data_IF_668768112077
#
_entry.id   IF_668768112077
#
_cell.length_a   1.000
_cell.length_b   1.000
_cell.length_c   1.000
_cell.angle_alpha   90.00
_cell.angle_beta   90.00
_cell.angle_gamma   90.00
#
_symmetry.space_group_name_H-M   'P 1'
#
loop_
_entity.id
_entity.type
_entity.pdbx_description
1 polymer ?
#
# COMPACT_ATOMS: atom_id res chain seq x y z
N UNK A 1 -41.93 63.39 -33.07
CA UNK A 1 -41.31 62.76 -34.50
C UNK A 1 -41.64 61.16 -34.13
N UNK A 2 -42.38 60.85 -35.05
CA UNK A 2 -42.90 59.49 -36.20
C UNK A 2 -42.41 58.22 -35.58
N UNK A 3 -43.60 57.09 -35.66
CA UNK A 3 -43.68 56.44 -36.42
C UNK A 3 -43.16 54.98 -35.52
N UNK A 4 -44.27 54.03 -34.96
CA UNK A 4 -44.66 52.78 -35.83
C UNK A 4 -43.35 51.97 -36.50
N UNK A 5 -43.28 50.57 -36.14
CA UNK A 5 -44.32 49.82 -37.19
C UNK A 5 -44.09 47.66 -36.57
N UNK A 6 -44.71 47.18 -36.76
CA UNK A 6 -45.32 46.00 -36.55
C UNK A 6 -44.19 45.15 -37.79
N UNK A 7 -43.50 44.09 -37.55
CA UNK A 7 -43.61 42.92 -38.36
C UNK A 7 -43.80 41.56 -37.43
N UNK A 8 -44.60 41.00 -36.83
CA UNK A 8 -44.49 39.06 -37.24
C UNK A 8 -44.15 38.65 -38.37
N UNK A 9 -43.41 37.42 -39.12
CA UNK A 9 -43.63 36.58 -40.29
C UNK A 9 -43.28 35.35 -39.83
N UNK A 10 -43.67 34.55 -39.81
CA UNK A 10 -43.83 32.73 -39.66
C UNK A 10 -42.81 32.36 -40.95
N UNK A 11 -41.70 31.64 -40.81
CA UNK A 11 -41.66 30.55 -42.21
C UNK A 11 -41.56 28.85 -41.84
N UNK A 12 -42.81 28.76 -41.95
CA UNK A 12 -42.46 26.93 -42.19
C UNK A 12 -41.79 26.16 -43.13
N UNK A 13 -41.30 25.20 -43.02
CA UNK A 13 -40.13 24.67 -44.28
C UNK A 13 -40.11 23.22 -43.83
N UNK A 14 -40.67 22.12 -44.99
CA UNK A 14 -41.12 20.78 -44.25
C UNK A 14 -39.79 19.78 -44.94
N UNK A 15 -39.87 18.47 -44.21
CA UNK A 15 -39.22 17.49 -44.58
C UNK A 15 -39.74 16.89 -46.24
N UNK A 16 -38.31 16.32 -46.39
CA UNK A 16 -38.75 15.02 -47.50
C UNK A 16 -36.56 14.72 -47.89
N UNK A 17 -36.72 13.99 -48.79
CA UNK A 17 -37.38 12.74 -49.34
C UNK A 17 -36.05 11.70 -49.51
N UNK A 18 -36.61 10.25 -49.39
CA UNK A 18 -35.46 9.15 -49.63
C UNK A 18 -34.83 9.10 -51.22
N UNK A 19 -33.87 8.50 -51.17
CA UNK A 19 -33.61 7.73 -52.52
C UNK A 19 -32.19 6.52 -51.87
N UNK A 20 -33.17 5.67 -52.65
CA UNK A 20 -32.34 4.22 -52.70
C UNK A 20 -30.94 4.01 -53.50
N UNK A 21 -30.44 3.29 -53.47
CA UNK A 21 -29.63 2.04 -54.70
C UNK A 21 -28.55 1.22 -54.10
N UNK A 22 -27.95 0.24 -54.37
CA UNK A 22 -27.93 -1.16 -54.83
C UNK A 22 -26.86 -1.48 -55.19
N UNK A 23 -26.43 -2.62 -55.02
CA UNK A 23 -25.68 -3.32 -55.60
C UNK A 23 -24.10 -3.88 -54.57
N UNK A 24 -24.27 -4.69 -53.85
CA UNK A 24 -23.77 -6.44 -54.63
C UNK A 24 -22.21 -6.39 -55.27
N UNK A 25 -21.20 -6.93 -54.91
CA UNK A 25 -21.57 -8.47 -54.74
C UNK A 25 -19.85 -9.02 -54.21
N UNK A 26 -19.80 -9.68 -53.74
CA UNK A 26 -18.72 -10.59 -52.78
C UNK A 26 -17.87 -11.49 -53.78
N UNK A 27 -17.12 -12.54 -53.37
CA UNK A 27 -16.33 -12.99 -52.05
C UNK A 27 -14.81 -13.33 -52.63
N UNK A 28 -13.98 -14.06 -50.90
CA UNK A 28 -12.96 -14.86 -50.87
C UNK A 28 -12.13 -15.20 -51.79
N UNK A 29 -10.97 -15.63 -50.74
CA UNK A 29 -10.06 -16.06 -50.48
C UNK A 29 -9.53 -16.61 -49.48
N UNK A 30 -9.70 -18.26 -49.61
CA UNK A 30 -9.52 -19.39 -48.95
C UNK A 30 -8.19 -19.39 -48.53
N UNK A 31 -7.39 -19.87 -47.56
CA UNK A 31 -5.95 -20.69 -47.70
C UNK A 31 -5.93 -21.56 -46.81
N UNK A 32 -5.95 -23.03 -47.02
CA UNK A 32 -6.07 -23.92 -45.63
C UNK A 32 -4.39 -24.46 -45.60
N UNK A 33 -3.81 -24.61 -44.46
CA UNK A 33 -2.88 -25.35 -44.12
C UNK A 33 -2.73 -26.06 -42.57
N UNK A 34 -3.15 -27.11 -42.79
CA UNK A 34 -2.84 -27.98 -41.22
C UNK A 34 -1.52 -28.20 -40.77
N UNK A 35 -1.83 -28.18 -39.75
CA UNK A 35 -0.36 -28.58 -38.79
C UNK A 35 -1.27 -29.07 -37.19
N UNK A 36 -1.66 -29.70 -37.33
CA UNK A 36 -2.03 -30.99 -35.53
C UNK A 36 -0.64 -31.43 -35.30
N UNK A 37 0.24 -31.28 -34.54
CA UNK A 37 0.69 -31.96 -34.31
C UNK A 37 0.26 -31.83 -32.28
N UNK A 38 0.37 -33.00 -31.66
CA UNK A 38 0.78 -33.52 -30.12
C UNK A 38 0.34 -33.01 -29.45
N UNK A 39 -1.25 -33.12 -29.03
CA UNK A 39 -1.31 -33.24 -27.40
C UNK A 39 -0.45 -34.08 -26.51
N UNK A 40 0.41 -33.49 -25.71
CA UNK A 40 0.71 -34.36 -24.44
C UNK A 40 0.29 -34.65 -23.34
N UNK A 41 -0.19 -34.84 -22.47
CA UNK A 41 -0.82 -35.30 -21.34
C UNK A 41 0.03 -34.63 -20.25
N UNK A 42 -0.50 -34.23 -19.16
CA UNK A 42 0.46 -34.01 -17.99
C UNK A 42 0.68 -35.27 -17.01
N UNK A 43 1.85 -35.73 -16.91
CA UNK A 43 2.37 -36.95 -15.77
C UNK A 43 1.69 -36.58 -14.44
N UNK A 44 0.94 -37.39 -13.97
CA UNK A 44 0.61 -37.24 -12.76
C UNK A 44 2.00 -38.35 -11.76
N UNK A 45 2.21 -37.35 -10.80
CA UNK A 45 3.53 -38.05 -9.89
C UNK A 45 2.28 -37.83 -8.52
N UNK A 46 2.15 -38.99 -8.67
CA UNK A 46 1.85 -39.66 -7.01
C UNK A 46 2.55 -39.82 -5.63
N UNK A 47 2.46 -39.30 -4.58
CA UNK A 47 3.42 -39.52 -3.51
C UNK A 47 4.55 -38.89 -3.29
N UNK A 48 4.39 -38.06 -2.56
CA UNK A 48 5.09 -38.80 -0.82
C UNK A 48 5.14 -37.94 0.06
N UNK A 49 4.26 -38.21 1.73
CA UNK A 49 4.62 -37.50 2.99
C UNK A 49 4.02 -36.18 3.07
N UNK A 50 2.08 -36.79 3.79
CA UNK A 50 1.67 -36.00 5.17
C UNK A 50 2.36 -36.72 6.11
N UNK A 51 3.65 -35.64 6.45
CA UNK A 51 3.86 -35.70 8.03
C UNK A 51 2.75 -34.69 8.83
N UNK A 52 1.60 -35.20 9.26
CA UNK A 52 0.66 -34.65 10.57
C UNK A 52 1.81 -34.57 12.05
N UNK A 53 2.11 -33.28 12.52
CA UNK A 53 2.45 -33.00 13.37
C UNK A 53 1.66 -32.73 14.34
N UNK A 54 1.37 -33.91 15.45
CA UNK A 54 -0.09 -34.11 16.40
C UNK A 54 0.02 -33.29 17.27
N UNK A 55 -1.34 -32.74 17.49
CA UNK A 55 -1.88 -31.86 18.36
C UNK A 55 -1.79 -32.50 19.91
N UNK A 56 -1.26 -31.55 20.75
CA UNK A 56 -1.17 -31.57 22.15
C UNK A 56 -2.29 -31.17 22.64
N UNK A 57 -3.70 -32.10 22.91
CA UNK A 57 -4.84 -31.52 23.65
C UNK A 57 -4.08 -32.01 25.41
N UNK A 58 -3.90 -30.39 26.31
CA UNK A 58 -3.79 -30.09 27.28
C UNK A 58 -4.82 -29.57 27.64
N UNK A 59 -6.08 -30.57 28.29
CA UNK A 59 -6.81 -29.59 28.99
C UNK A 59 -6.56 -29.17 30.31
N UNK A 60 -7.14 -28.31 30.57
CA UNK A 60 -6.45 -27.61 32.49
C UNK A 60 -7.22 -26.41 32.80
N UNK A 61 -8.01 -26.36 33.31
CA UNK A 61 -9.30 -25.84 33.77
C UNK A 61 -9.19 -24.35 34.99
N UNK A 62 -9.54 -23.63 34.68
CA UNK A 62 -9.61 -22.05 35.37
C UNK A 62 -9.44 -22.90 36.90
N UNK A 63 -8.52 -21.70 37.57
CA UNK A 63 -8.78 -20.77 38.43
C UNK A 63 -9.09 -18.97 38.19
N UNK A 64 -9.52 -18.20 38.76
CA UNK A 64 -9.55 -16.80 39.30
C UNK A 64 -8.90 -16.24 40.03
N UNK A 65 -7.91 -15.34 39.71
CA UNK A 65 -7.00 -15.21 41.08
C UNK A 65 -6.87 -13.68 40.82
N UNK A 66 -7.44 -12.81 41.43
CA UNK A 66 -7.32 -11.68 42.07
C UNK A 66 -6.11 -11.28 42.98
N UNK A 67 -4.75 -10.57 42.36
CA UNK A 67 -3.35 -10.38 43.20
C UNK A 67 -3.97 -9.18 44.08
N UNK A 68 -4.35 -8.93 44.74
CA UNK A 68 -4.34 -7.54 45.49
C UNK A 68 -3.26 -7.23 46.57
N UNK A 69 -2.82 -6.08 46.52
CA UNK A 69 -1.76 -5.20 47.28
C UNK A 69 -2.15 -5.92 48.42
N UNK A 70 -0.94 -6.81 49.36
CA UNK A 70 -0.84 -6.69 50.63
C UNK A 70 0.00 -5.14 51.43
N UNK A 71 -0.90 -4.54 51.97
CA UNK A 71 -0.43 -3.77 52.50
C UNK A 71 0.40 -4.29 54.01
N UNK A 72 1.88 -3.94 54.53
CA UNK A 72 2.05 -4.83 55.35
C UNK A 72 1.78 -3.34 56.35
N UNK A 73 0.99 -2.93 57.19
CA UNK A 73 0.80 -2.54 58.55
C UNK A 73 1.11 -3.35 59.81
N UNK A 74 2.37 -2.64 60.37
CA UNK A 74 2.49 -2.80 61.69
C UNK A 74 3.68 -2.43 62.25
N UNK A 75 4.40 -1.25 63.22
CA UNK A 75 5.24 -0.83 63.71
C UNK A 75 5.49 0.46 65.01
N UNK A 76 4.66 -0.11 66.12
CA UNK A 76 4.50 0.89 66.71
C UNK A 76 5.71 1.86 67.23
N UNK A 77 5.21 3.36 67.10
CA UNK A 77 6.44 4.26 68.18
C UNK A 77 6.26 3.97 69.82
N UNK A 78 7.69 4.03 70.19
CA UNK A 78 7.66 4.43 71.40
C UNK A 78 8.53 6.05 71.68
N UNK A 79 8.22 6.80 72.44
CA UNK A 79 8.95 7.94 72.19
C UNK A 79 10.03 7.45 73.77
N UNK A 80 11.08 8.17 73.41
CA UNK A 80 12.46 8.53 74.46
C UNK A 80 13.56 9.60 73.66
N UNK A 81 12.94 10.69 74.30
CA UNK A 81 13.89 11.90 74.64
C UNK A 81 15.16 11.57 75.25
N UNK A 82 16.06 11.69 74.11
CA UNK A 82 17.54 11.64 74.70
C UNK A 82 18.15 12.66 73.57
N UNK A 83 18.62 13.85 74.54
CA UNK A 83 19.10 15.42 73.69
C UNK A 83 20.38 14.74 74.31
N UNK A 84 21.39 15.23 73.12
CA UNK A 84 22.97 14.93 73.42
C UNK A 84 23.32 16.08 72.08
N UNK A 85 24.48 16.80 72.02
CA UNK A 85 25.46 17.56 71.90
C UNK A 85 25.89 17.74 70.44
N UNK A 86 25.73 18.85 69.70
CA UNK A 86 26.28 19.55 68.96
C UNK A 86 27.27 19.91 68.87
N UNK A 87 28.63 18.81 68.80
CA UNK A 87 29.99 19.10 68.15
C UNK A 87 30.06 18.98 66.68
N UNK A 88 30.77 20.46 65.97
CA UNK A 88 30.69 20.44 64.79
C UNK A 88 31.80 20.14 64.29
N UNK A 89 31.87 18.95 63.15
CA UNK A 89 32.93 18.82 62.11
C UNK A 89 32.18 19.18 61.19
N UNK A 90 32.58 19.70 60.29
CA UNK A 90 32.38 20.25 59.32
C UNK A 90 33.65 19.07 58.21
N UNK A 91 32.89 17.65 57.85
CA UNK A 91 33.53 16.79 57.15
C UNK A 91 32.98 17.29 55.56
N UNK A 92 32.83 18.02 55.26
CA UNK A 92 33.02 17.81 53.60
C UNK A 92 33.91 16.59 52.82
N UNK A 93 32.81 15.37 53.27
CA UNK A 93 32.53 14.80 51.69
C UNK A 93 32.20 15.52 50.56
N UNK A 94 33.38 15.04 50.03
CA UNK A 94 33.48 15.80 48.43
C UNK A 94 32.32 15.09 47.84
N UNK A 95 31.20 15.23 47.24
CA UNK A 95 30.30 14.78 46.69
C UNK A 95 30.75 14.46 45.15
N UNK A 96 31.58 13.11 45.17
CA UNK A 96 31.83 12.46 44.37
C UNK A 96 30.74 11.98 43.38
N UNK A 97 30.76 13.14 42.11
CA UNK A 97 29.96 13.60 41.12
C UNK A 97 30.21 11.70 40.12
N UNK A 98 29.20 10.84 40.34
CA UNK A 98 29.10 9.36 39.64
C UNK A 98 28.76 10.04 38.57
N UNK A 99 29.45 9.64 37.48
CA UNK A 99 29.06 9.76 35.77
C UNK A 99 27.48 9.49 35.93
N UNK A 100 27.09 9.92 35.17
CA UNK A 100 25.47 9.88 34.93
C UNK A 100 25.35 8.07 34.66
N UNK A 101 24.75 7.03 35.35
CA UNK A 101 25.19 5.77 34.92
C UNK A 101 24.24 5.66 33.24
N UNK A 102 25.12 5.00 32.20
CA UNK A 102 24.29 5.10 30.92
C UNK A 102 23.63 3.65 31.21
N UNK A 103 22.45 3.88 31.17
CA UNK A 103 21.53 2.32 30.54
C UNK A 103 21.56 2.42 29.56
N UNK A 104 22.48 1.72 28.91
CA UNK A 104 22.78 0.77 28.13
C UNK A 104 21.12 -0.02 27.51
N UNK A 105 20.57 0.22 26.48
CA UNK A 105 19.69 -0.24 25.66
C UNK A 105 20.01 -1.99 25.62
N UNK A 106 18.97 -2.81 25.25
CA UNK A 106 19.13 -4.24 24.94
C UNK A 106 19.49 -4.09 23.30
N UNK A 107 20.37 -4.41 23.02
CA UNK A 107 20.92 -4.59 22.11
C UNK A 107 20.11 -4.84 20.63
N UNK A 108 19.29 -5.84 21.25
CA UNK A 108 18.00 -5.90 19.39
C UNK A 108 16.85 -4.53 19.81
N UNK A 109 16.91 -3.94 20.99
CA UNK A 109 16.06 -2.57 20.79
C UNK A 109 16.88 -1.73 19.72
N UNK A 110 18.36 -1.71 20.19
CA UNK A 110 19.29 -0.56 19.63
C UNK A 110 19.35 -1.10 17.87
N UNK A 111 19.62 -1.87 17.60
CA UNK A 111 19.33 -2.61 16.35
C UNK A 111 18.52 -2.63 15.45
N UNK A 112 16.77 -2.65 15.66
CA UNK A 112 16.05 -2.32 15.75
C UNK A 112 15.75 -0.37 15.17
N UNK A 113 16.53 0.13 16.14
CA UNK A 113 15.92 1.69 16.51
C UNK A 113 17.37 2.10 15.17
N UNK A 114 17.83 1.38 15.13
CA UNK A 114 19.24 1.94 14.22
C UNK A 114 18.47 0.97 12.82
N UNK A 115 17.97 0.46 12.38
CA UNK A 115 17.30 0.05 10.95
C UNK A 115 15.92 0.96 10.64
N UNK A 116 15.05 1.72 11.73
CA UNK A 116 14.19 2.57 11.57
C UNK A 116 15.29 3.73 11.06
N UNK A 117 16.05 4.00 11.60
CA UNK A 117 16.98 5.35 11.02
C UNK A 117 16.92 5.01 9.88
N UNK A 118 17.81 4.49 9.51
CA UNK A 118 18.60 4.41 7.83
C UNK A 118 17.35 4.30 7.20
N UNK A 119 16.16 3.29 7.57
CA UNK A 119 14.76 3.61 6.33
C UNK A 119 14.26 4.68 6.53
N UNK A 120 14.80 5.57 7.38
CA UNK A 120 13.68 7.25 7.32
C UNK A 120 14.73 8.03 6.58
N UNK A 121 16.31 8.14 6.83
CA UNK A 121 17.41 8.53 6.13
C UNK A 121 17.27 8.46 4.64
N UNK A 122 16.77 7.36 3.98
CA UNK A 122 16.76 6.73 2.91
C UNK A 122 15.57 7.59 2.48
N UNK A 123 14.43 7.26 2.43
CA UNK A 123 13.09 7.91 2.31
C UNK A 123 13.04 9.38 1.90
N UNK A 124 13.85 9.99 2.99
CA UNK A 124 14.11 11.55 2.88
C UNK A 124 14.86 11.99 1.56
N UNK A 125 15.87 11.05 1.53
CA UNK A 125 17.23 11.53 0.59
C UNK A 125 16.21 11.48 -1.24
N UNK A 126 15.90 10.27 -1.06
CA UNK A 126 14.58 10.19 -2.31
C UNK A 126 13.60 10.63 -2.67
N UNK A 127 13.35 11.16 -1.38
CA UNK A 127 11.98 12.58 -1.45
C UNK A 127 12.57 13.95 -1.81
N UNK A 128 13.62 14.05 -1.46
CA UNK A 128 14.66 15.63 -1.77
C UNK A 128 14.89 15.47 -3.36
N UNK A 129 15.35 14.04 -3.54
CA UNK A 129 15.53 14.51 -5.44
C UNK A 129 14.29 14.45 -6.01
N UNK A 130 13.50 13.88 -5.79
CA UNK A 130 12.16 13.76 -6.39
C UNK A 130 10.42 14.01 -5.72
N UNK A 131 9.48 14.72 -6.48
CA UNK A 131 8.29 14.57 -5.53
C UNK A 131 7.36 13.44 -5.90
N UNK A 132 6.76 12.48 -4.79
CA UNK A 132 6.83 11.63 -4.76
C UNK A 132 4.83 12.13 -4.50
N UNK A 133 3.46 11.45 -5.39
CA UNK A 133 2.20 12.23 -4.98
C UNK A 133 2.12 11.10 -3.52
N UNK A 134 0.92 11.33 -3.08
CA UNK A 134 0.68 9.72 -1.98
C UNK A 134 -0.38 9.28 -2.60
N UNK A 135 -0.23 7.98 -2.97
CA UNK A 135 -0.69 7.00 -4.23
C UNK A 135 -1.48 5.94 -2.80
N UNK A 136 -2.70 6.61 -3.32
CA UNK A 136 -3.79 5.56 -2.25
C UNK A 136 -4.59 4.75 -2.75
N UNK A 137 -5.36 3.36 -2.11
CA UNK A 137 -5.84 2.78 -2.77
C UNK A 137 -6.95 3.37 -3.63
N UNK A 138 -7.87 2.59 -4.85
CA UNK A 138 -8.89 3.42 -5.70
C UNK A 138 -8.46 4.83 -6.49
N UNK A 139 -6.82 4.97 -6.56
CA UNK A 139 -6.39 6.49 -7.33
C UNK A 139 -6.03 5.30 -8.66
N UNK A 140 -6.47 6.07 -9.84
CA UNK A 140 -5.85 5.99 -11.19
C UNK A 140 -4.91 6.61 -10.93
N UNK A 141 -3.83 6.22 -11.49
CA UNK A 141 -2.75 6.12 -11.53
C UNK A 141 -1.85 6.28 -13.32
N UNK A 142 -1.40 7.10 -13.92
CA UNK A 142 -0.07 7.52 -15.03
C UNK A 142 0.87 7.33 -14.27
N UNK A 143 2.23 7.03 -14.83
CA UNK A 143 3.30 6.46 -14.69
C UNK A 143 4.14 6.02 -16.01
N UNK A 144 4.95 6.66 -15.72
CA UNK A 144 6.14 6.63 -17.03
C UNK A 144 7.62 5.69 -16.55
N UNK A 145 7.69 4.72 -16.92
CA UNK A 145 9.20 3.87 -16.30
C UNK A 145 9.74 3.70 -17.57
N UNK A 146 11.19 3.65 -17.02
CA UNK A 146 12.28 3.17 -17.72
C UNK A 146 12.62 2.07 -17.78
N UNK A 147 12.69 1.41 -18.64
CA UNK A 147 12.82 -0.13 -18.82
C UNK A 147 14.19 -0.66 -19.20
N UNK A 148 15.17 -1.02 -18.41
CA UNK A 148 16.50 -1.29 -18.83
C UNK A 148 16.95 -1.69 -20.15
N UNK A 149 15.87 -2.51 -20.57
CA UNK A 149 15.95 -3.17 -21.89
C UNK A 149 15.82 -2.29 -23.05
N UNK A 150 14.83 -1.25 -22.69
CA UNK A 150 14.11 -0.63 -23.99
C UNK A 150 14.41 0.49 -23.51
N UNK A 151 16.27 0.92 -23.26
CA UNK A 151 16.76 2.47 -23.12
C UNK A 151 16.33 3.50 -23.62
N UNK A 152 15.51 3.70 -25.35
CA UNK A 152 15.10 4.91 -25.99
C UNK A 152 13.77 5.04 -26.05
N UNK A 153 13.25 4.36 -25.16
CA UNK A 153 11.51 4.73 -24.82
C UNK A 153 11.39 4.92 -23.17
N UNK A 154 10.48 5.56 -22.89
CA UNK A 154 9.99 5.85 -21.68
C UNK A 154 8.66 4.67 -21.80
N UNK A 155 7.96 3.83 -20.95
CA UNK A 155 6.72 2.92 -21.18
C UNK A 155 6.21 3.48 -20.28
N UNK A 156 4.60 3.85 -20.72
CA UNK A 156 3.26 4.85 -19.77
C UNK A 156 2.69 3.99 -19.62
N UNK A 157 2.40 3.45 -18.61
CA UNK A 157 1.48 2.75 -17.59
C UNK A 157 0.06 3.19 -17.24
N UNK A 158 -0.57 3.32 -17.07
CA UNK A 158 -2.10 3.39 -16.53
C UNK A 158 -2.63 2.25 -16.08
N UNK A 159 -3.10 2.51 -14.80
CA UNK A 159 -3.99 1.28 -13.92
C UNK A 159 -4.86 2.48 -13.08
N UNK A 160 -5.24 1.02 -12.08
CA UNK A 160 -6.08 1.51 -10.85
C UNK A 160 -5.10 0.88 -9.70
N UNK A 161 -4.93 1.55 -8.62
CA UNK A 161 -4.14 1.16 -7.26
C UNK A 161 -4.96 0.32 -6.63
N UNK A 162 -5.02 -1.27 -6.31
CA UNK A 162 -5.45 -2.04 -5.81
C UNK A 162 -5.32 -2.25 -4.70
N UNK A 163 -3.85 -1.93 -4.08
CA UNK A 163 -3.50 -1.81 -3.02
C UNK A 163 -1.65 -1.19 -2.16
N UNK A 164 -1.33 -0.77 -1.28
CA UNK A 164 0.00 -0.16 -1.08
C UNK A 164 0.38 -1.62 0.16
N UNK A 165 1.52 -1.44 0.21
CA UNK A 165 2.71 -2.53 1.30
C UNK A 165 3.50 -1.10 1.38
N UNK A 166 3.32 -0.44 2.81
CA UNK A 166 3.87 0.57 3.40
C UNK A 166 5.06 -0.30 4.42
N UNK A 167 6.63 0.07 3.85
CA UNK A 167 7.61 -1.12 4.54
C UNK A 167 8.91 0.14 3.88
N UNK A 168 9.20 1.37 4.66
CA UNK A 168 10.30 2.14 4.40
C UNK A 168 10.23 2.78 3.28
N UNK A 169 11.66 2.34 2.97
CA UNK A 169 12.14 2.29 1.21
C UNK A 169 11.45 1.78 0.43
N UNK A 170 11.01 0.31 0.89
CA UNK A 170 10.54 -0.97 0.17
C UNK A 170 8.92 -0.86 -0.01
N UNK A 171 8.51 0.66 0.27
CA UNK A 171 7.12 0.67 0.51
C UNK A 171 6.53 0.72 -1.18
N UNK A 172 5.75 -0.30 -1.47
CA UNK A 172 5.40 -0.56 -2.93
C UNK A 172 3.92 -0.53 -3.15
N UNK A 173 3.62 -0.22 -4.09
CA UNK A 173 1.80 -0.19 -4.65
C UNK A 173 1.24 -1.03 -6.03
N UNK A 174 0.23 -1.75 -5.72
CA UNK A 174 -0.20 -2.66 -6.84
C UNK A 174 -1.01 -2.06 -8.09
N UNK A 175 -0.69 -2.04 -9.20
CA UNK A 175 -1.20 -1.55 -9.96
C UNK A 175 -2.07 -2.85 -10.93
N UNK A 176 -3.24 -2.89 -11.23
CA UNK A 176 -4.28 -3.49 -12.28
C UNK A 176 -4.51 -2.31 -13.59
N UNK A 177 -4.52 -3.32 -14.58
CA UNK A 177 -4.93 -2.58 -15.68
C UNK A 177 -5.55 -3.90 -16.14
N UNK A 178 -6.33 -3.70 -17.83
CA UNK A 178 -6.42 -4.13 -18.60
C UNK A 178 -5.69 -4.12 -20.22
N UNK A 179 -5.12 -5.29 -20.98
CA UNK A 179 -4.14 -5.29 -21.57
C UNK A 179 -4.66 -5.90 -22.57
N UNK A 180 -5.10 -5.29 -23.88
CA UNK A 180 -5.64 -6.35 -24.76
C UNK A 180 -6.70 -8.00 -24.60
N UNK A 181 -8.01 -7.61 -23.43
CA UNK A 181 -8.96 -8.21 -22.53
C UNK A 181 -8.56 -8.77 -21.53
N UNK A 182 -7.05 -8.98 -21.19
CA UNK A 182 -6.29 -9.73 -20.45
C UNK A 182 -6.08 -8.64 -18.82
N UNK A 183 -6.40 -9.01 -17.84
CA UNK A 183 -6.33 -8.54 -16.34
C UNK A 183 -4.94 -8.54 -15.81
N UNK A 184 -3.90 -7.69 -15.93
CA UNK A 184 -2.55 -7.15 -15.77
C UNK A 184 -2.35 -6.79 -14.45
N UNK A 185 -1.45 -7.64 -13.53
CA UNK A 185 -1.45 -6.93 -12.01
C UNK A 185 0.17 -6.63 -12.10
N UNK A 186 1.08 -5.55 -11.55
CA UNK A 186 2.01 -4.89 -11.89
C UNK A 186 1.87 -4.34 -9.89
N UNK A 187 3.58 -4.90 -9.79
CA UNK A 187 4.12 -4.04 -8.18
C UNK A 187 4.89 -3.44 -8.49
N UNK A 188 5.36 -2.08 -8.33
CA UNK A 188 5.99 -1.16 -8.13
C UNK A 188 6.87 -0.72 -7.04
N UNK A 189 8.06 -0.62 -6.67
CA UNK A 189 8.41 0.28 -5.56
C UNK A 189 8.20 1.28 -5.80
N UNK A 190 7.29 2.45 -4.72
CA UNK A 190 7.21 3.79 -4.63
C UNK A 190 8.41 4.73 -4.77
N UNK A 191 9.47 4.01 -4.08
CA UNK A 191 11.07 4.64 -3.69
C UNK A 191 12.07 4.02 -5.26
N UNK A 192 11.19 3.16 -6.03
CA UNK A 192 12.54 3.15 -7.40
C UNK A 192 12.91 4.55 -8.40
N UNK A 193 14.27 4.32 -8.38
CA UNK A 193 15.19 5.44 -9.61
C UNK A 193 14.44 5.60 -11.24
N UNK A 194 14.12 4.05 -11.30
CA UNK A 194 13.20 3.21 -12.47
C UNK A 194 11.92 4.10 -13.36
N UNK A 195 11.01 4.71 -11.96
CA UNK A 195 10.12 5.83 -12.20
C UNK A 195 10.42 7.15 -11.94
N UNK A 196 10.10 7.77 -13.60
CA UNK A 196 10.86 9.23 -14.00
C UNK A 196 9.38 10.10 -13.72
N UNK A 197 8.16 9.60 -13.26
CA UNK A 197 6.90 10.69 -13.08
C UNK A 197 5.86 9.62 -12.53
N UNK A 198 5.14 10.25 -11.95
CA UNK A 198 3.89 9.72 -11.19
C UNK A 198 3.03 10.72 -10.86
N UNK A 199 1.77 10.50 -12.13
CA UNK A 199 0.19 11.59 -12.08
C UNK A 199 -0.74 10.54 -11.46
N UNK A 200 -1.38 11.46 -10.33
CA UNK A 200 -2.82 10.60 -10.36
C UNK A 200 -3.66 11.55 -11.18
N UNK A 201 -4.65 10.70 -11.83
CA UNK A 201 -5.33 10.63 -12.83
C UNK A 201 -6.62 11.28 -12.22
N UNK A 202 -6.92 10.31 -11.55
CA UNK A 202 -8.65 10.22 -10.77
C UNK A 202 -8.33 9.68 -9.57
N UNK A 203 -9.49 9.60 -8.27
CA UNK A 203 -9.84 9.08 -7.29
C UNK A 203 -11.13 8.76 -6.63
N UNK A 204 -10.98 7.34 -6.91
CA UNK A 204 -12.24 6.68 -6.62
C UNK A 204 -12.92 6.57 -5.42
N UNK A 205 -13.46 7.03 -4.66
CA UNK A 205 -14.19 6.69 -3.28
C UNK A 205 -14.40 5.19 -3.13
N UNK A 206 -13.32 4.56 -2.44
CA UNK A 206 -13.32 2.99 -1.77
C UNK A 206 -13.09 2.95 -0.62
N UNK A 207 -14.00 1.87 0.00
CA UNK A 207 -14.11 1.45 1.16
C UNK A 207 -13.40 0.47 2.19
N UNK A 208 -12.53 -0.31 1.25
CA UNK A 208 -11.47 -1.24 1.35
C UNK A 208 -10.13 -0.45 1.32
N UNK A 209 -9.39 -1.45 2.10
CA UNK A 209 -7.47 -0.78 1.71
C UNK A 209 -6.93 -1.34 0.92
N UNK A 210 -7.72 -2.72 -0.07
CA UNK A 210 -7.36 -3.53 -0.53
C UNK A 210 -8.40 -3.81 -1.14
N UNK A 211 -8.53 -3.57 -2.95
CA UNK A 211 -9.07 -3.52 -4.07
C UNK A 211 -9.12 -5.46 -4.60
N UNK A 212 -8.58 -6.40 -4.15
CA UNK A 212 -8.79 -7.71 -4.69
C UNK A 212 -9.74 -8.51 -5.06
N UNK A 213 -11.14 -7.91 -4.70
CA UNK A 213 -12.19 -7.88 -5.41
C UNK A 213 -12.01 -6.94 -6.82
N UNK A 214 -11.71 -6.72 -6.96
CA UNK A 214 -11.59 -6.32 -8.89
C UNK A 214 -10.61 -7.43 -9.94
N UNK A 215 -10.69 -8.00 -9.30
CA UNK A 215 -9.95 -9.31 -10.53
C UNK A 215 -10.97 -10.04 -10.34
N UNK A 216 -11.99 -10.38 -9.52
CA UNK A 216 -13.88 -10.66 -10.66
C UNK A 216 -14.49 -9.88 -10.99
N UNK A 217 -14.14 -8.51 -10.65
CA UNK A 217 -15.14 -7.59 -11.52
C UNK A 217 -14.52 -6.94 -12.88
N UNK A 218 -15.47 -7.14 -13.89
CA UNK A 218 -15.32 -7.24 -15.15
C UNK A 218 -14.73 -5.68 -15.63
N UNK A 219 -14.87 -4.50 -15.32
CA UNK A 219 -13.93 -3.31 -15.40
C UNK A 219 -13.87 -2.38 -14.23
N UNK A 220 -12.69 -2.21 -13.92
CA UNK A 220 -12.57 -0.96 -12.76
C UNK A 220 -12.78 0.36 -12.70
N UNK A 221 -12.63 0.40 -14.54
CA UNK A 221 -11.97 1.53 -15.11
C UNK A 221 -13.53 2.14 -15.48
N UNK A 222 -14.36 1.83 -16.11
CA UNK A 222 -15.07 2.65 -16.43
C UNK A 222 -16.22 3.75 -14.98
N UNK A 223 -15.86 4.83 -16.47
CA UNK A 223 -16.70 6.03 -15.42
C UNK A 223 -17.88 6.24 -14.79
#
# INVERSE_FOLDING_TARGET
MMQSLLRSVCRAGSPGASAKILGSVAPGVELSGANQLFLNPPRAYTGIGLIANPIISGDGVHTYGFCANTLSLRGLSTAANAEFSPDGESSSSPSVEHPPRIKFKRPDKTARHIMNILNKEEVDKVRAEREIPDVQPGCIVQMRLQVPENKRRESTLKGIVIGRRNAGINTTFRLRRLVAGVGVESVFPLYSPNIKEIKILDRKKVRRAKLYYLRDRMNALKK
#
